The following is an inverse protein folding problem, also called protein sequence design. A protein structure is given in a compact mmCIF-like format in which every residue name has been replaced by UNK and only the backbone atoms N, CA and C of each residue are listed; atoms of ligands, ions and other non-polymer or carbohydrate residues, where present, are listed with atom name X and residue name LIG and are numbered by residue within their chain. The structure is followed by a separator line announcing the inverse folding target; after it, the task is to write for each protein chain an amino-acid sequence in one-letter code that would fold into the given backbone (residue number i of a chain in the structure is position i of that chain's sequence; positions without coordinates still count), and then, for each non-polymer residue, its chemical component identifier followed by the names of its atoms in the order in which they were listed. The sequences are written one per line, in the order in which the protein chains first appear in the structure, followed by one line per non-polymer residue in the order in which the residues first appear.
data_IF_021997474357
#
_entry.id   IF_021997474357
#
_cell.length_a   1.000
_cell.length_b   1.000
_cell.length_c   1.000
_cell.angle_alpha   90.00
_cell.angle_beta   90.00
_cell.angle_gamma   90.00
#
_symmetry.space_group_name_H-M   'P 1'
#
loop_
_entity.id
_entity.type
_entity.pdbx_description
1 polymer ?
#
# COMPACT_ATOMS: atom_id res chain seq x y z
N UNK A 1 4.06 -64.90 -2.98
CA UNK A 1 3.65 -64.26 -1.67
C UNK A 1 5.05 -62.68 -1.11
N UNK A 2 6.07 -63.04 -1.13
CA UNK A 2 6.81 -61.89 -0.64
C UNK A 2 6.69 -60.63 -1.88
N UNK A 3 5.96 -60.91 -2.77
CA UNK A 3 5.91 -59.36 -4.19
C UNK A 3 4.63 -58.52 -3.69
N UNK A 4 3.71 -59.19 -2.60
CA UNK A 4 2.56 -58.72 -2.06
C UNK A 4 3.03 -58.13 -0.88
N UNK A 5 3.93 -58.60 -0.58
CA UNK A 5 4.38 -57.61 0.85
C UNK A 5 5.04 -56.18 0.61
N UNK A 6 6.23 -56.45 -0.36
CA UNK A 6 6.84 -55.42 -0.42
C UNK A 6 6.21 -53.91 -1.29
N UNK A 7 5.21 -54.44 -2.19
CA UNK A 7 3.67 -53.52 -3.03
C UNK A 7 3.21 -52.54 -1.44
N UNK A 8 2.95 -53.20 -0.89
CA UNK A 8 2.12 -53.12 0.22
C UNK A 8 3.29 -52.09 1.29
N UNK A 9 4.31 -52.22 1.05
CA UNK A 9 5.80 -51.06 2.59
C UNK A 9 5.71 -49.87 1.18
N UNK A 10 5.90 -50.63 0.02
CA UNK A 10 6.04 -49.20 -0.81
C UNK A 10 5.12 -48.15 -0.73
N UNK A 11 3.76 -48.90 -0.91
CA UNK A 11 2.23 -48.21 -1.12
C UNK A 11 2.19 -46.91 0.31
N UNK A 12 2.42 -47.52 1.55
CA UNK A 12 2.55 -47.39 2.90
C UNK A 12 3.18 -45.86 3.22
N UNK A 13 4.49 -46.52 2.77
CA UNK A 13 5.55 -45.28 2.86
C UNK A 13 4.88 -44.04 1.41
N UNK A 14 4.52 -44.24 0.64
CA UNK A 14 4.14 -43.35 -0.67
C UNK A 14 3.37 -42.21 0.00
N UNK A 15 2.27 -43.22 0.70
CA UNK A 15 1.02 -42.83 1.57
C UNK A 15 1.49 -41.75 2.56
N UNK A 16 2.29 -41.92 3.55
CA UNK A 16 2.89 -41.12 4.72
C UNK A 16 3.30 -39.90 3.46
N UNK A 17 4.31 -40.46 2.78
CA UNK A 17 4.91 -39.39 2.50
C UNK A 17 4.45 -38.17 1.67
N UNK A 18 3.09 -38.73 0.86
CA UNK A 18 2.08 -37.37 0.90
C UNK A 18 1.49 -36.85 1.55
N UNK A 19 1.00 -37.38 2.62
CA UNK A 19 0.32 -36.95 3.69
C UNK A 19 1.38 -35.67 4.57
N UNK A 20 2.65 -36.24 4.90
CA UNK A 20 3.43 -35.06 5.03
C UNK A 20 3.96 -34.03 4.35
N UNK A 21 3.79 -34.21 3.11
CA UNK A 21 3.53 -33.17 2.03
C UNK A 21 2.60 -32.51 1.65
N UNK A 22 1.36 -33.00 1.80
CA UNK A 22 0.38 -32.10 2.10
C UNK A 22 0.35 -31.28 3.78
N UNK A 23 0.89 -31.80 4.51
CA UNK A 23 0.97 -31.04 5.89
C UNK A 23 1.72 -30.10 5.89
N UNK A 24 3.49 -29.92 5.34
CA UNK A 24 3.82 -29.05 5.10
C UNK A 24 3.71 -27.87 4.08
N UNK A 25 2.57 -28.60 3.22
CA UNK A 25 2.67 -27.47 1.99
C UNK A 25 0.95 -26.34 2.73
N UNK A 26 0.17 -27.13 3.59
CA UNK A 26 -0.99 -26.55 4.42
C UNK A 26 -0.22 -25.84 5.28
N UNK A 27 0.92 -26.37 6.18
CA UNK A 27 1.29 -25.02 7.08
C UNK A 27 2.08 -24.10 6.67
N UNK A 28 2.76 -24.34 5.23
CA UNK A 28 3.86 -23.26 4.67
C UNK A 28 2.42 -22.25 3.68
N UNK A 29 1.83 -22.71 3.59
CA UNK A 29 0.27 -21.90 2.78
C UNK A 29 -0.16 -20.87 4.19
N UNK A 30 -0.03 -21.14 5.42
CA UNK A 30 -1.18 -20.60 6.57
C UNK A 30 0.26 -19.96 7.31
N UNK A 31 1.48 -19.95 7.23
CA UNK A 31 2.42 -19.50 7.47
C UNK A 31 2.65 -17.70 6.63
N UNK A 32 2.10 -18.66 5.09
CA UNK A 32 2.70 -17.23 4.13
C UNK A 32 1.45 -16.25 4.64
N UNK A 33 0.15 -16.81 5.12
CA UNK A 33 -0.84 -16.24 5.26
C UNK A 33 -0.54 -15.23 6.62
N UNK A 34 -0.16 -15.72 6.99
CA UNK A 34 0.54 -15.11 8.49
C UNK A 34 1.32 -14.19 8.41
N UNK A 35 2.07 -13.96 7.52
CA UNK A 35 3.25 -13.32 7.44
C UNK A 35 2.77 -11.82 6.68
N UNK A 36 1.90 -12.07 5.84
CA UNK A 36 1.40 -11.04 4.77
C UNK A 36 0.26 -10.14 5.27
N UNK A 37 0.15 -9.03 5.90
CA UNK A 37 -0.71 -8.14 6.64
C UNK A 37 -1.74 -8.31 5.63
N UNK A 38 -3.11 -8.56 6.33
CA UNK A 38 -4.23 -8.38 5.99
C UNK A 38 -4.74 -6.70 5.78
N UNK A 39 -5.63 -6.22 4.94
CA UNK A 39 -5.75 -5.13 4.76
C UNK A 39 -6.39 -4.10 5.89
N UNK A 40 -7.10 -4.66 7.11
CA UNK A 40 -6.83 -3.99 8.22
C UNK A 40 -6.04 -3.70 9.05
N UNK A 41 -4.60 -4.49 9.07
CA UNK A 41 -3.42 -4.40 9.58
C UNK A 41 -2.88 -2.91 8.68
N UNK A 42 -2.49 -3.42 7.42
CA UNK A 42 -1.97 -2.37 6.59
C UNK A 42 -3.01 -0.49 6.89
N UNK A 43 -4.21 -0.61 6.98
CA UNK A 43 -5.00 0.37 7.34
C UNK A 43 -4.83 1.25 8.54
N UNK A 44 -4.76 0.32 9.67
CA UNK A 44 -3.98 0.57 11.17
C UNK A 44 -2.85 1.46 10.90
N UNK A 45 -2.08 0.66 10.06
CA UNK A 45 -0.38 1.37 10.19
C UNK A 45 -0.45 2.46 9.84
N UNK A 46 -1.41 2.65 8.23
CA UNK A 46 -1.50 4.15 7.47
C UNK A 46 -2.02 5.24 8.34
N UNK A 47 -2.94 4.89 9.42
CA UNK A 47 -3.87 5.54 9.97
C UNK A 47 -3.00 6.14 11.03
N UNK A 48 -2.62 5.13 11.82
CA UNK A 48 -0.94 5.40 12.54
C UNK A 48 0.02 6.27 12.08
N UNK A 49 -0.19 6.19 10.95
CA UNK A 49 1.07 6.85 10.16
C UNK A 49 0.64 8.39 9.79
N UNK A 50 -0.45 8.46 10.33
CA UNK A 50 -0.97 9.75 9.52
C UNK A 50 -2.00 9.85 8.00
N UNK A 51 -1.75 9.11 7.80
CA UNK A 51 -2.63 8.72 6.21
C UNK A 51 -4.02 8.46 6.65
N UNK A 52 -5.04 8.59 7.66
CA UNK A 52 -6.51 8.05 7.56
C UNK A 52 -6.88 8.32 6.49
N UNK A 53 -8.11 7.22 6.13
CA UNK A 53 -9.07 7.11 5.08
C UNK A 53 -9.78 8.74 5.73
N UNK A 54 -10.67 9.07 4.40
CA UNK A 54 -11.51 10.76 4.42
C UNK A 54 -12.71 10.51 5.36
N UNK A 55 -13.07 11.06 5.85
CA UNK A 55 -14.25 10.69 7.22
C UNK A 55 -15.91 10.46 6.32
N UNK A 56 -16.45 9.07 6.55
CA UNK A 56 -17.13 8.34 5.91
C UNK A 56 -16.98 7.77 4.91
N UNK A 57 -15.69 7.41 4.56
CA UNK A 57 -15.26 6.27 3.94
C UNK A 57 -15.05 5.19 5.04
N UNK A 58 -15.54 3.47 4.29
CA UNK A 58 -15.38 2.71 5.00
C UNK A 58 -14.44 1.92 3.91
N UNK A 59 -14.06 0.42 4.42
CA UNK A 59 -13.16 -0.54 4.10
C UNK A 59 -14.23 -1.28 2.62
N UNK A 60 -15.54 -0.56 2.68
CA UNK A 60 -16.35 -1.46 1.56
C UNK A 60 -15.88 -0.44 0.38
N UNK A 61 -16.08 0.58 0.81
CA UNK A 61 -15.34 1.56 -0.43
C UNK A 61 -14.07 1.19 -0.75
N UNK A 62 -13.39 1.05 0.04
CA UNK A 62 -11.86 0.75 -1.06
C UNK A 62 -11.82 -0.67 -1.58
N UNK A 63 -12.71 -1.48 -1.08
CA UNK A 63 -12.88 -2.61 -1.92
C UNK A 63 -13.46 -2.73 -3.13
N UNK A 64 -14.52 -1.79 -3.16
CA UNK A 64 -15.18 -1.35 -4.58
C UNK A 64 -14.05 -0.97 -5.75
N UNK A 65 -12.16 -0.64 -5.29
CA UNK A 65 -11.40 -0.54 -6.15
C UNK A 65 -10.48 -1.81 -6.55
N UNK A 66 -10.59 -2.84 -6.18
CA UNK A 66 -10.22 -3.73 -6.17
C UNK A 66 -10.27 -4.70 -4.79
N UNK A 67 -10.15 -6.85 -4.84
CA UNK A 67 -10.35 -7.44 -4.05
C UNK A 67 -9.37 -7.39 -2.83
N UNK A 68 -9.34 -7.74 -1.85
CA UNK A 68 -8.71 -7.60 -0.66
C UNK A 68 -7.16 -8.13 -1.01
N UNK A 69 -7.62 -9.31 -1.94
CA UNK A 69 -6.06 -10.41 -2.50
C UNK A 69 -5.43 -9.52 -3.47
N UNK A 70 -5.81 -8.24 -4.41
CA UNK A 70 -4.74 -7.72 -4.73
C UNK A 70 -4.47 -6.63 -3.38
N UNK A 71 -4.71 -6.04 -2.55
CA UNK A 71 -3.90 -5.27 -1.68
C UNK A 71 -2.50 -5.68 -0.67
N UNK A 72 -3.16 -7.50 -0.97
CA UNK A 72 -2.14 -8.69 0.28
C UNK A 72 -1.53 -8.76 -0.97
N UNK A 73 -1.52 -9.08 -2.31
CA UNK A 73 0.10 -9.12 -3.10
C UNK A 73 1.12 -8.20 -3.47
N UNK A 74 0.56 -6.49 -3.24
CA UNK A 74 1.25 -5.72 -3.04
C UNK A 74 1.21 -4.93 -1.82
N UNK A 75 1.85 -5.31 -0.56
CA UNK A 75 0.74 -4.35 0.44
C UNK A 75 1.72 -3.10 0.83
N UNK A 76 1.17 -2.46 1.28
CA UNK A 76 1.44 -0.83 1.62
C UNK A 76 1.38 0.16 -0.09
N UNK A 77 2.18 -0.01 -0.84
CA UNK A 77 2.21 0.09 -2.45
C UNK A 77 1.06 0.48 -3.20
N UNK A 78 0.48 -0.66 -2.98
CA UNK A 78 -1.36 -0.81 -3.74
C UNK A 78 -2.13 0.18 -3.08
N UNK A 79 -2.39 0.03 -1.55
CA UNK A 79 -2.95 0.59 -0.42
C UNK A 79 -2.78 2.38 -0.55
N UNK A 80 -1.59 2.88 -0.65
CA UNK A 80 -0.84 4.07 -1.07
C UNK A 80 -1.69 4.76 -2.00
N UNK A 81 -1.68 3.85 -3.13
CA UNK A 81 -1.76 4.18 -4.74
C UNK A 81 -3.37 4.73 -4.47
N UNK A 82 -4.20 3.29 -4.29
CA UNK A 82 -5.37 3.72 -3.84
C UNK A 82 -5.93 4.71 -2.66
N UNK A 83 -5.16 5.13 -2.02
CA UNK A 83 -5.84 6.20 -0.82
C UNK A 83 -5.02 7.28 -1.55
N UNK A 84 -4.55 7.46 -2.36
CA UNK A 84 -4.38 8.97 -3.48
C UNK A 84 -4.96 9.21 -4.37
N UNK A 85 -5.99 8.23 -5.01
CA UNK A 85 -7.30 8.32 -5.69
C UNK A 85 -8.18 9.19 -5.41
N UNK A 86 -9.35 9.72 -6.27
CA UNK A 86 -10.42 10.10 -5.65
C UNK A 86 -11.22 8.96 -5.63
N UNK A 87 -12.55 8.88 -5.10
CA UNK A 87 -13.73 8.01 -5.22
C UNK A 87 -14.78 8.74 -6.65
N UNK A 88 -15.51 7.79 -6.83
CA UNK A 88 -16.46 7.92 -8.08
C UNK A 88 -16.86 9.20 -8.17
N UNK A 89 -17.33 10.17 -6.68
CA UNK A 89 -17.78 10.83 -6.71
C UNK A 89 -16.63 12.66 -6.46
N UNK A 90 -15.53 12.15 -6.89
CA UNK A 90 -14.46 12.88 -6.98
C UNK A 90 -13.93 13.53 -5.39
N UNK A 91 -14.49 12.57 -3.97
CA UNK A 91 -14.15 13.11 -3.03
C UNK A 91 -12.63 12.22 -2.93
N UNK A 92 -11.85 12.90 -2.33
CA UNK A 92 -10.34 12.21 -2.07
C UNK A 92 -10.42 11.10 -0.84
N UNK A 93 -10.06 9.89 -1.30
CA UNK A 93 -9.81 8.59 -0.82
C UNK A 93 -8.81 8.84 0.96
N UNK A 94 -8.01 9.45 1.04
CA UNK A 94 -7.46 9.99 1.93
C UNK A 94 -7.55 11.65 1.88
N UNK A 95 -7.08 12.44 2.86
CA UNK A 95 -7.45 14.10 2.94
C UNK A 95 -5.78 14.65 2.45
N UNK A 96 -5.13 13.47 2.61
CA UNK A 96 -3.71 13.86 3.02
C UNK A 96 -2.76 13.19 1.66
N UNK A 97 -3.55 12.59 0.88
CA UNK A 97 -2.50 11.97 -0.35
C UNK A 97 -3.38 12.65 -1.16
N UNK A 98 -2.83 12.60 -2.87
CA UNK A 98 -3.38 12.67 -4.11
C UNK A 98 -2.59 12.56 -5.05
N UNK A 99 -2.92 11.83 -6.24
CA UNK A 99 -2.79 10.85 -7.42
C UNK A 99 -2.48 12.21 -8.30
N UNK A 100 -1.16 12.26 -8.55
CA UNK A 100 -0.73 13.29 -9.67
C UNK A 100 -0.05 13.22 -11.20
N UNK A 101 -0.95 13.53 -11.77
CA UNK A 101 -0.30 13.38 -13.61
C UNK A 101 0.89 14.57 -13.99
N UNK A 102 2.03 13.63 -13.79
CA UNK A 102 3.61 14.26 -13.72
C UNK A 102 3.61 14.51 -15.22
N UNK A 103 3.01 14.47 -15.85
CA UNK A 103 2.76 14.79 -17.98
C UNK A 103 2.47 15.93 -18.21
N UNK A 104 1.11 16.23 -17.21
CA UNK A 104 -0.28 17.33 -17.36
C UNK A 104 0.52 18.35 -16.85
N UNK A 105 -0.41 20.11 -17.13
CA UNK A 105 -0.12 20.98 -16.15
C UNK A 105 0.08 20.46 -15.15
N UNK A 106 0.36 21.54 -13.81
CA UNK A 106 0.77 21.56 -12.48
C UNK A 106 -0.61 21.19 -12.21
N UNK A 107 -1.33 20.43 -11.09
CA UNK A 107 -2.49 20.54 -10.36
C UNK A 107 -2.13 21.23 -8.94
N UNK A 108 -2.39 22.47 -9.59
CA UNK A 108 -2.19 23.82 -8.13
C UNK A 108 -3.29 23.17 -7.10
N UNK A 109 -4.71 23.00 -7.53
CA UNK A 109 -5.92 22.68 -7.02
C UNK A 109 -5.80 21.62 -5.84
N UNK A 110 -4.95 20.55 -6.29
CA UNK A 110 -4.55 18.78 -5.68
C UNK A 110 -3.64 19.22 -5.01
N UNK A 111 -2.57 20.14 -4.97
CA UNK A 111 -1.39 20.74 -4.11
C UNK A 111 -1.92 21.42 -2.97
N UNK A 112 -2.77 22.34 -3.71
CA UNK A 112 -3.17 23.40 -2.65
C UNK A 112 -4.19 22.59 -1.22
N UNK A 113 -5.07 21.56 -1.70
CA UNK A 113 -5.55 20.90 -1.27
C UNK A 113 -5.33 19.94 -0.11
N UNK A 114 -4.08 19.08 -0.66
CA UNK A 114 -2.80 18.13 0.29
C UNK A 114 -2.05 18.53 1.63
N UNK A 115 -1.49 20.21 0.86
CA UNK A 115 -0.60 20.97 1.70
C UNK A 115 -1.07 22.24 2.30
N UNK A 116 -1.78 22.80 2.47
CA UNK A 116 -3.26 23.89 2.44
C UNK A 116 -1.91 25.29 2.01
N UNK A 117 -0.95 25.27 0.89
CA UNK A 117 -0.59 25.96 0.11
C UNK A 117 -0.37 26.22 -1.17
N UNK A 118 -1.11 26.88 -2.15
CA UNK A 118 -1.17 27.01 -3.76
C UNK A 118 -0.11 27.30 -4.13
N UNK A 119 0.44 26.91 -4.70
CA UNK A 119 1.87 26.64 -5.10
C UNK A 119 1.57 28.00 -6.49
N UNK A 120 2.76 28.94 -6.71
CA UNK A 120 2.72 29.90 -7.97
C UNK A 120 3.51 28.85 -8.82
N UNK A 121 2.29 28.65 -9.96
CA UNK A 121 2.70 27.64 -11.10
C UNK A 121 4.12 28.24 -12.36
N UNK A 122 4.99 27.68 -12.12
CA UNK A 122 6.63 27.48 -13.11
C UNK A 122 6.98 26.35 -13.67
N UNK A 123 6.65 25.18 -12.66
CA UNK A 123 6.89 23.99 -13.56
C UNK A 123 6.92 23.12 -12.12
N UNK A 124 6.27 21.66 -12.20
CA UNK A 124 5.75 20.79 -11.78
C UNK A 124 6.77 20.27 -10.24
N UNK A 125 7.92 20.15 -10.27
CA UNK A 125 9.05 20.36 -9.33
C UNK A 125 9.34 21.21 -8.91
N UNK A 126 9.68 22.86 -9.20
CA UNK A 126 9.25 23.97 -8.35
C UNK A 126 8.21 24.41 -7.43
N UNK A 127 6.98 23.54 -8.10
CA UNK A 127 5.81 23.71 -7.48
C UNK A 127 5.59 23.04 -6.28
N UNK A 128 6.10 21.78 -6.08
CA UNK A 128 6.68 20.33 -5.46
C UNK A 128 7.33 21.49 -4.21
N UNK A 129 8.61 21.81 -4.89
CA UNK A 129 9.74 21.94 -3.67
C UNK A 129 8.98 22.87 -3.17
N UNK A 130 8.51 24.00 -3.37
CA UNK A 130 7.78 25.39 -2.60
C UNK A 130 6.53 24.77 -1.84
N UNK A 131 5.72 23.25 -2.38
CA UNK A 131 4.96 23.33 -1.37
C UNK A 131 5.48 22.12 0.12
N UNK A 132 6.47 21.48 -0.18
CA UNK A 132 7.39 20.65 0.76
C UNK A 132 7.80 22.11 1.73
N UNK A 133 8.78 22.99 1.41
CA UNK A 133 9.34 24.56 2.19
C UNK A 133 7.94 25.05 2.89
N UNK A 134 6.35 24.93 2.26
CA UNK A 134 5.66 25.59 3.24
C UNK A 134 4.68 24.40 3.92
N UNK A 135 4.89 23.27 3.79
CA UNK A 135 4.32 22.71 5.10
C UNK A 135 4.33 23.07 6.49
N UNK A 136 3.51 22.62 7.32
CA UNK A 136 3.50 22.97 9.22
C UNK A 136 4.42 22.40 9.24
N UNK A 137 5.56 22.70 10.57
CA UNK A 137 6.26 22.20 11.70
C UNK A 137 6.12 21.03 11.37
N UNK A 138 6.55 19.99 11.59
CA UNK A 138 6.70 18.26 11.77
C UNK A 138 5.63 17.74 10.89
N UNK A 139 5.24 18.42 9.49
CA UNK A 139 5.29 16.96 8.33
C UNK A 139 6.19 17.90 6.94
N UNK A 140 6.27 16.43 6.25
CA UNK A 140 7.12 16.90 5.15
C UNK A 140 5.99 15.99 3.53
N UNK A 141 6.46 16.57 2.94
CA UNK A 141 5.45 15.72 1.25
C UNK A 141 6.28 14.71 1.14
N UNK A 142 5.99 13.58 0.80
CA UNK A 142 6.39 12.73 0.79
C UNK A 142 6.07 11.78 -0.89
N UNK A 143 6.54 11.08 -2.14
CA UNK A 143 6.06 11.09 -3.22
C UNK A 143 6.54 9.62 -3.75
N UNK A 144 5.56 8.39 -3.93
CA UNK A 144 5.54 7.36 -4.46
C UNK A 144 5.09 6.89 -5.45
N UNK A 145 6.33 6.66 -6.86
CA UNK A 145 6.74 6.98 -7.94
C UNK A 145 5.66 5.53 -9.09
N UNK A 146 4.77 5.69 -9.68
CA UNK A 146 4.11 5.14 -10.62
C UNK A 146 3.78 4.83 -11.75
N UNK A 147 5.32 5.17 -12.80
CA UNK A 147 5.76 5.88 -13.77
C UNK A 147 5.18 7.26 -14.60
N UNK A 148 3.98 6.93 -15.11
CA UNK A 148 3.29 8.17 -15.20
C UNK A 148 2.62 9.10 -14.56
N UNK A 149 2.37 8.65 -13.35
CA UNK A 149 1.51 9.47 -11.89
C UNK A 149 2.53 9.01 -11.12
N UNK A 150 2.29 10.31 -10.07
CA UNK A 150 3.18 10.22 -8.72
C UNK A 150 2.13 10.23 -7.95
N UNK A 151 1.81 9.64 -7.15
CA UNK A 151 1.21 9.64 -5.69
C UNK A 151 1.90 10.15 -4.40
N UNK A 152 1.56 11.71 -3.95
CA UNK A 152 1.73 12.43 -2.75
C UNK A 152 1.39 12.59 -1.48
N UNK A 153 2.02 12.24 -0.80
CA UNK A 153 1.72 12.06 0.60
C UNK A 153 1.88 13.19 1.60
N UNK A 154 1.17 13.83 2.62
CA UNK A 154 1.65 14.90 3.61
C UNK A 154 1.71 14.05 5.06
N UNK A 155 2.89 13.76 5.39
CA UNK A 155 2.92 12.82 6.60
C UNK A 155 3.77 13.49 8.09
N UNK A 156 3.78 13.25 8.73
CA UNK A 156 4.76 13.61 9.58
C UNK A 156 6.01 12.66 9.97
N UNK A 157 7.20 12.86 10.30
CA UNK A 157 8.46 12.06 10.16
C UNK A 157 8.32 10.84 10.53
N UNK A 158 7.91 10.61 11.76
CA UNK A 158 7.46 9.57 12.37
C UNK A 158 6.52 8.55 11.75
N UNK A 159 5.51 9.16 10.84
CA UNK A 159 4.96 8.59 9.93
C UNK A 159 5.21 8.01 8.52
N UNK A 160 5.97 8.50 7.87
CA UNK A 160 6.81 7.93 7.44
C UNK A 160 8.06 6.94 7.07
N UNK A 161 8.28 7.35 8.72
CA UNK A 161 9.85 5.81 9.69
C UNK A 161 8.45 4.67 9.38
N UNK A 162 7.51 4.81 10.17
CA UNK A 162 6.44 3.75 10.56
C UNK A 162 6.45 2.78 8.74
N UNK A 163 5.73 3.33 7.78
CA UNK A 163 5.91 3.43 6.05
C UNK A 163 7.25 2.52 5.85
N UNK A 164 8.22 2.88 5.68
CA UNK A 164 9.50 2.65 5.51
C UNK A 164 10.17 1.13 6.59
N UNK A 165 9.78 1.48 7.65
CA UNK A 165 10.54 0.56 8.20
C UNK A 165 9.15 -0.98 8.17
N UNK A 166 8.57 -0.71 7.45
CA UNK A 166 7.73 -2.05 6.21
C UNK A 166 8.15 -2.11 4.92
N UNK A 167 8.09 -1.17 4.22
CA UNK A 167 8.90 -1.32 2.95
C UNK A 167 9.77 0.04 2.71
N UNK A 168 11.00 -0.74 2.89
CA UNK A 168 12.27 0.36 2.83
C UNK A 168 12.08 0.98 1.15
N UNK A 169 12.68 2.15 1.42
CA UNK A 169 13.14 3.13 0.01
C UNK A 169 11.31 2.92 -1.02
N UNK A 170 10.14 2.80 -0.62
CA UNK A 170 9.03 2.99 -0.82
C UNK A 170 8.39 4.30 -1.16
N UNK A 171 8.83 5.18 0.35
CA UNK A 171 8.49 6.34 0.10
C UNK A 171 9.80 7.42 -0.29
N UNK A 172 9.80 8.20 -1.21
CA UNK A 172 10.91 9.77 -1.59
C UNK A 172 10.52 10.72 -0.88
N UNK A 173 10.91 11.13 0.01
CA UNK A 173 10.90 12.59 0.43
C UNK A 173 11.10 13.82 -0.42
N UNK A 174 10.26 14.53 -0.32
CA UNK A 174 10.69 15.74 -1.29
C UNK A 174 11.16 16.84 -0.39
#
# INVERSE_FOLDING_TARGET
MAKLIVIGIILGFFGVVLLVVQHNYRREMRDRATRVPTLDDQLDVLTRAGLPMAAGLSREDLLAWGPEQSYRHDPWRLLLLTLACRADDGRPLSPRAALVDMTGPVPTEELARITGHRPEPTDLETALANCAHALPDGSGLYRLDNGTDVALFVLPPAGAERIEARVPGLLTRL
#
